data_IF_601657653241
#
_entry.id   IF_601657653241
#
_cell.length_a   1.000
_cell.length_b   1.000
_cell.length_c   1.000
_cell.angle_alpha   90.00
_cell.angle_beta   90.00
_cell.angle_gamma   90.00
#
_symmetry.space_group_name_H-M   'P 1'
#
loop_
_entity.id
_entity.type
_entity.pdbx_description
1 polymer ?
#
# COMPACT_ATOMS: atom_id res chain seq x y z
N UNK A 1 -19.07 -2.58 18.81
CA UNK A 1 -17.47 -2.52 19.18
C UNK A 1 -17.10 -0.78 19.96
N UNK A 2 -16.02 -1.45 20.82
CA UNK A 2 -15.33 -0.43 21.25
C UNK A 2 -14.47 -0.24 20.25
N UNK A 3 -13.37 0.80 20.74
CA UNK A 3 -11.90 1.19 20.34
C UNK A 3 -10.99 0.00 20.20
N UNK A 4 -10.92 -0.48 21.29
CA UNK A 4 -10.05 -1.79 20.91
C UNK A 4 -10.28 -3.02 20.13
N UNK A 5 -11.67 -3.21 20.30
CA UNK A 5 -11.91 -3.82 19.03
C UNK A 5 -11.83 -3.66 17.73
N UNK A 6 -12.28 -2.26 17.39
CA UNK A 6 -11.97 -1.69 15.93
C UNK A 6 -10.47 -1.92 16.13
N UNK A 7 -9.28 -1.39 16.81
CA UNK A 7 -7.89 -1.49 16.89
C UNK A 7 -7.17 -2.38 15.99
N UNK A 8 -7.73 -3.58 17.14
CA UNK A 8 -6.95 -5.11 16.95
C UNK A 8 -7.84 -5.40 15.69
N UNK A 9 -8.93 -5.41 14.80
CA UNK A 9 -9.09 -5.76 13.68
C UNK A 9 -8.06 -4.73 12.75
N UNK A 10 -7.80 -3.52 12.87
CA UNK A 10 -6.91 -2.73 11.96
C UNK A 10 -5.77 -3.26 11.82
N UNK A 11 -5.37 -4.12 12.90
CA UNK A 11 -3.41 -4.41 12.58
C UNK A 11 -3.48 -5.82 12.29
N UNK A 12 -4.66 -6.37 11.14
CA UNK A 12 -4.87 -7.50 10.45
C UNK A 12 -4.02 -8.34 11.10
N UNK A 13 -4.99 -9.00 12.15
CA UNK A 13 -3.83 -10.22 13.28
C UNK A 13 -4.10 -11.36 12.11
N UNK A 14 -3.49 -12.22 12.40
CA UNK A 14 -3.10 -13.42 11.46
C UNK A 14 -3.96 -14.31 11.97
N UNK A 15 -4.87 -14.85 10.58
CA UNK A 15 -6.14 -15.93 11.34
C UNK A 15 -4.79 -17.93 11.58
N UNK A 16 -5.64 -18.04 12.06
CA UNK A 16 -5.29 -19.73 12.48
C UNK A 16 -6.33 -20.78 12.15
N UNK A 17 -6.25 -21.63 11.11
CA UNK A 17 -6.90 -22.31 11.11
C UNK A 17 -6.54 -23.36 9.43
N UNK A 18 -6.29 -22.32 9.10
CA UNK A 18 -6.11 -22.96 7.19
C UNK A 18 -4.59 -22.94 7.25
N UNK A 19 -4.77 -23.82 5.40
CA UNK A 19 -2.76 -24.08 5.40
C UNK A 19 -2.74 -23.04 4.80
N UNK A 20 -1.51 -22.10 4.95
CA UNK A 20 -1.17 -21.06 4.24
C UNK A 20 0.26 -20.99 3.71
N UNK A 21 -0.05 -20.55 1.90
CA UNK A 21 1.68 -20.55 1.64
C UNK A 21 2.19 -19.17 1.15
N UNK A 22 2.81 -18.86 1.25
CA UNK A 22 3.79 -17.47 0.99
C UNK A 22 4.31 -17.22 -0.44
N UNK A 23 3.93 -16.67 -0.94
CA UNK A 23 4.74 -16.17 -2.40
C UNK A 23 5.93 -15.37 -1.86
N UNK A 24 6.71 -15.50 -2.63
CA UNK A 24 8.09 -14.28 -2.02
C UNK A 24 8.45 -13.74 -4.01
N UNK A 25 8.58 -12.73 -4.16
CA UNK A 25 8.61 -11.89 -5.45
C UNK A 25 9.14 -10.99 -5.60
N UNK A 26 10.26 -10.79 -6.23
CA UNK A 26 11.44 -10.20 -6.19
C UNK A 26 11.20 -9.13 -7.67
N UNK A 27 11.47 -7.88 -7.60
CA UNK A 27 11.56 -6.52 -8.46
C UNK A 27 13.08 -6.53 -8.65
N UNK A 28 13.69 -6.55 -9.79
CA UNK A 28 15.18 -6.04 -10.36
C UNK A 28 15.27 -5.02 -11.10
N UNK A 29 15.99 -3.92 -10.90
CA UNK A 29 16.24 -3.03 -11.77
C UNK A 29 16.55 -3.54 -12.99
N UNK A 30 15.74 -3.21 -14.47
CA UNK A 30 16.61 -3.34 -15.81
C UNK A 30 17.59 -2.48 -16.52
N UNK A 31 19.02 -3.51 -16.63
CA UNK A 31 20.27 -2.75 -17.13
C UNK A 31 19.52 -1.33 -17.88
N UNK A 32 20.19 -0.79 -16.91
CA UNK A 32 20.39 0.70 -17.75
C UNK A 32 21.37 0.64 -18.66
N UNK A 33 21.15 1.26 -20.21
CA UNK A 33 22.23 1.47 -21.03
C UNK A 33 23.75 2.27 -20.55
N UNK A 34 24.65 1.74 -20.46
CA UNK A 34 25.49 1.92 -19.92
C UNK A 34 26.26 4.03 -19.98
N UNK A 35 25.23 4.16 -20.90
CA UNK A 35 25.35 5.90 -20.87
C UNK A 35 24.71 6.85 -19.93
N UNK A 36 23.60 5.91 -19.14
CA UNK A 36 22.79 6.85 -18.75
C UNK A 36 23.23 6.65 -17.31
N UNK A 37 23.29 8.18 -17.23
CA UNK A 37 23.65 8.38 -15.33
C UNK A 37 23.23 8.55 -14.66
N UNK A 38 21.47 8.36 -14.81
CA UNK A 38 20.28 8.48 -13.81
C UNK A 38 19.15 7.79 -14.21
N UNK A 39 18.51 7.19 -13.14
CA UNK A 39 17.60 6.17 -13.04
C UNK A 39 15.99 7.26 -13.52
N UNK A 40 15.85 8.03 -13.03
CA UNK A 40 15.17 9.10 -13.09
C UNK A 40 14.80 10.00 -14.31
N UNK A 41 13.86 10.31 -14.88
CA UNK A 41 12.81 10.29 -14.01
C UNK A 41 12.00 8.83 -13.39
N UNK A 42 12.28 7.78 -14.68
CA UNK A 42 11.31 6.71 -14.70
C UNK A 42 12.71 5.79 -15.03
N UNK A 43 12.50 4.55 -14.54
CA UNK A 43 13.33 2.98 -14.79
C UNK A 43 12.40 1.88 -14.97
N UNK A 44 12.82 0.67 -16.07
CA UNK A 44 12.12 -0.30 -15.98
C UNK A 44 12.75 -1.32 -14.74
N UNK A 45 11.81 -2.14 -14.54
CA UNK A 45 12.16 -3.40 -13.68
C UNK A 45 11.61 -4.61 -14.17
N UNK A 46 11.80 -5.59 -13.57
CA UNK A 46 11.51 -6.88 -13.78
C UNK A 46 11.32 -7.74 -13.00
N UNK A 47 10.01 -8.55 -12.71
CA UNK A 47 9.52 -9.24 -11.16
C UNK A 47 9.56 -10.55 -11.68
N UNK A 48 10.22 -11.37 -11.15
CA UNK A 48 9.94 -13.04 -10.76
C UNK A 48 9.76 -13.70 -9.75
N UNK A 49 9.12 -14.73 -9.66
CA UNK A 49 8.88 -15.94 -8.05
C UNK A 49 10.08 -15.90 -7.75
N UNK A 50 10.39 -16.08 -6.71
CA UNK A 50 11.73 -16.45 -6.21
C UNK A 50 11.37 -17.76 -5.67
N UNK A 51 9.87 -17.90 -4.99
CA UNK A 51 9.85 -19.62 -4.36
C UNK A 51 8.20 -19.18 -3.74
N UNK A 52 7.83 -20.51 -2.91
CA UNK A 52 6.90 -20.84 -2.72
C UNK A 52 7.27 -21.53 -1.25
N UNK A 53 6.94 -21.01 -0.22
CA UNK A 53 6.82 -21.77 1.09
C UNK A 53 5.81 -21.88 2.29
N UNK A 54 5.80 -22.20 3.72
CA UNK A 54 4.67 -22.30 4.40
C UNK A 54 4.41 -21.86 5.91
N UNK A 55 6.03 -20.78 5.40
CA UNK A 55 6.06 -19.92 6.73
C UNK A 55 6.69 -18.56 6.38
N UNK A 56 6.54 -17.73 6.68
CA UNK A 56 6.59 -16.21 6.77
C UNK A 56 8.68 -16.12 6.98
N UNK A 57 9.00 -16.84 7.68
CA UNK A 57 10.23 -16.98 8.28
C UNK A 57 10.79 -17.68 6.98
N UNK A 58 10.19 -18.93 6.53
CA UNK A 58 11.12 -19.60 5.37
C UNK A 58 11.07 -18.77 3.86
N UNK A 59 10.07 -17.76 4.10
CA UNK A 59 9.65 -16.79 2.99
C UNK A 59 10.88 -15.88 2.61
N UNK A 60 10.87 -15.24 4.08
CA UNK A 60 12.47 -14.14 4.19
C UNK A 60 13.81 -15.00 4.27
N UNK A 61 13.89 -16.19 4.00
CA UNK A 61 15.22 -17.27 4.10
C UNK A 61 14.97 -17.21 2.28
N UNK A 62 14.08 -17.78 1.63
CA UNK A 62 14.32 -17.35 0.24
C UNK A 62 14.59 -15.88 -0.50
N UNK A 63 14.17 -14.56 0.35
CA UNK A 63 14.51 -13.39 0.21
C UNK A 63 15.87 -13.44 0.57
N UNK A 64 16.26 -13.78 1.58
CA UNK A 64 18.14 -13.22 2.04
C UNK A 64 18.63 -14.31 0.69
N UNK A 65 18.84 -15.64 0.43
CA UNK A 65 19.47 -16.07 -0.56
C UNK A 65 19.13 -15.69 -1.64
N UNK A 66 18.45 -14.80 -2.37
CA UNK A 66 17.95 -14.09 -3.50
C UNK A 66 18.88 -13.27 -3.79
N UNK A 67 18.96 -12.61 -2.17
CA UNK A 67 19.87 -11.12 -1.93
C UNK A 67 21.49 -11.91 -2.08
N UNK A 68 21.40 -13.00 -1.80
CA UNK A 68 23.02 -13.21 -1.98
C UNK A 68 23.57 -13.70 -3.55
N UNK A 69 22.68 -14.70 -3.88
CA UNK A 69 22.39 -14.75 -5.51
C UNK A 69 22.91 -13.14 -6.36
N UNK A 70 21.99 -12.34 -5.71
CA UNK A 70 22.19 -10.76 -6.98
C UNK A 70 23.41 -10.38 -6.90
N UNK A 71 24.22 -10.25 -5.77
CA UNK A 71 25.72 -10.18 -5.29
C UNK A 71 26.34 -10.99 -6.51
N UNK A 72 26.37 -12.10 -6.92
CA UNK A 72 27.18 -12.76 -7.32
C UNK A 72 27.21 -12.08 -8.85
N UNK A 73 25.73 -11.84 -9.72
CA UNK A 73 25.81 -11.41 -10.56
C UNK A 73 25.69 -9.90 -10.96
N UNK A 74 25.64 -8.95 -10.12
CA UNK A 74 25.65 -7.81 -9.82
C UNK A 74 24.28 -7.09 -10.46
N UNK A 75 23.03 -7.68 -9.70
CA UNK A 75 21.69 -7.21 -10.35
C UNK A 75 21.40 -6.62 -9.04
N UNK A 76 20.54 -5.55 -9.82
CA UNK A 76 20.51 -4.44 -8.57
C UNK A 76 19.03 -5.13 -8.14
N UNK A 77 18.59 -5.36 -6.92
CA UNK A 77 16.99 -5.25 -6.37
C UNK A 77 16.48 -4.06 -6.45
N UNK A 78 15.41 -4.15 -6.74
CA UNK A 78 14.24 -2.80 -6.53
C UNK A 78 13.63 -3.09 -4.67
N UNK A 79 13.22 -3.80 -4.93
CA UNK A 79 12.41 -4.69 -3.57
C UNK A 79 12.31 -6.20 -3.77
N UNK A 80 11.28 -6.40 -2.54
CA UNK A 80 10.46 -7.75 -2.67
C UNK A 80 9.45 -7.32 -1.80
N UNK A 81 8.39 -8.25 -2.81
CA UNK A 81 7.30 -8.70 -1.80
C UNK A 81 6.97 -10.10 -1.66
N UNK A 82 6.36 -10.08 -0.52
CA UNK A 82 5.56 -11.40 0.18
C UNK A 82 4.38 -11.30 -0.17
N UNK A 83 3.74 -12.60 -0.31
CA UNK A 83 2.40 -12.59 0.13
C UNK A 83 2.05 -13.63 0.61
N UNK A 84 0.64 -13.24 1.62
CA UNK A 84 -0.07 -14.61 1.98
C UNK A 84 -1.19 -14.98 1.41
N UNK A 85 -0.99 -16.22 1.18
CA UNK A 85 -2.32 -16.99 0.37
C UNK A 85 -3.10 -17.82 1.50
N UNK A 86 -4.09 -18.39 1.44
CA UNK A 86 -4.98 -19.34 1.93
C UNK A 86 -5.18 -20.58 0.83
N UNK A 87 -5.02 -21.85 1.71
CA UNK A 87 -5.02 -23.00 -0.27
C UNK A 87 -6.52 -23.11 0.19
N UNK A 88 -6.49 -23.36 -1.26
CA UNK A 88 -8.26 -23.66 -1.59
C UNK A 88 -9.02 -22.54 -1.59
N UNK A 89 -8.53 -21.29 -1.39
CA UNK A 89 -9.62 -20.15 -1.29
C UNK A 89 -9.61 -19.21 -2.57
N UNK A 90 -10.84 -18.76 -2.98
CA UNK A 90 -10.43 -17.85 -4.44
C UNK A 90 -9.98 -16.83 -4.12
N UNK A 91 -9.37 -15.78 -5.20
CA UNK A 91 -8.23 -15.10 -4.97
C UNK A 91 -9.45 -13.59 -5.93
N UNK A 92 -9.16 -12.88 -5.55
CA UNK A 92 -10.05 -11.48 -5.84
C UNK A 92 -9.06 -11.43 -7.76
N UNK A 93 -10.33 -11.20 -8.08
CA UNK A 93 -9.91 -10.97 -10.09
C UNK A 93 -10.00 -9.69 -10.43
N UNK A 94 -10.47 -8.29 -9.71
CA UNK A 94 -10.99 -7.27 -9.98
C UNK A 94 -9.61 -6.53 -9.25
N UNK A 95 -9.20 -7.32 -8.29
CA UNK A 95 -8.13 -5.39 -7.65
C UNK A 95 -6.43 -6.39 -7.51
N UNK A 96 -5.58 -5.76 -6.84
CA UNK A 96 -4.56 -5.85 -6.57
C UNK A 96 -4.80 -7.24 -6.15
N UNK A 97 -4.41 -8.23 -6.37
CA UNK A 97 -5.08 -8.90 -5.65
C UNK A 97 -3.29 -9.94 -4.36
N UNK A 98 -3.79 -9.31 -3.34
CA UNK A 98 -2.43 -9.48 -2.41
C UNK A 98 -2.92 -10.66 -1.44
N UNK A 99 -3.80 -11.69 -1.60
CA UNK A 99 -4.48 -12.46 -0.60
C UNK A 99 -4.67 -12.13 0.68
N UNK A 100 -4.39 -12.69 1.75
CA UNK A 100 -4.61 -12.52 3.24
C UNK A 100 -3.77 -11.56 3.96
N UNK A 101 -2.46 -11.43 2.97
CA UNK A 101 -1.29 -10.25 3.57
C UNK A 101 -0.61 -10.13 2.73
N UNK A 102 0.05 -8.78 2.62
CA UNK A 102 0.98 -8.52 1.63
C UNK A 102 1.90 -7.58 2.34
N UNK A 103 3.58 -7.94 2.38
CA UNK A 103 4.73 -7.96 3.37
C UNK A 103 5.43 -6.75 2.01
N UNK A 104 5.89 -5.44 2.70
CA UNK A 104 6.63 -5.03 1.40
C UNK A 104 8.61 -4.67 2.14
N UNK A 105 9.05 -5.20 1.38
CA UNK A 105 10.76 -5.51 1.64
C UNK A 105 11.53 -4.49 0.96
N UNK A 106 12.80 -4.10 0.81
CA UNK A 106 13.70 -2.99 0.63
C UNK A 106 14.35 -4.24 -0.11
N UNK A 107 15.27 -3.59 -1.36
CA UNK A 107 16.27 -4.63 -2.05
C UNK A 107 17.64 -5.06 -1.38
N UNK A 108 17.47 -4.78 0.44
CA UNK A 108 17.96 -5.49 0.90
C UNK A 108 17.57 -6.47 2.24
N UNK A 109 16.50 -6.66 2.03
CA UNK A 109 15.65 -7.47 2.74
C UNK A 109 15.31 -7.18 4.44
N UNK A 110 15.46 -5.50 4.25
CA UNK A 110 14.80 -4.87 5.72
C UNK A 110 12.75 -4.45 5.20
N UNK A 111 11.92 -5.00 6.46
CA UNK A 111 10.91 -4.91 6.21
C UNK A 111 10.44 -3.73 6.28
N UNK A 112 9.64 -2.99 5.38
CA UNK A 112 9.48 -1.62 5.04
C UNK A 112 7.48 -1.43 5.84
N UNK A 113 6.60 -2.72 5.12
CA UNK A 113 5.68 -2.51 5.46
C UNK A 113 4.57 -2.99 5.24
N UNK A 114 3.37 -3.18 5.44
CA UNK A 114 2.43 -4.22 4.87
C UNK A 114 0.99 -4.05 5.01
N UNK A 115 0.20 -4.49 4.64
CA UNK A 115 -1.44 -4.17 4.24
C UNK A 115 -2.21 -5.01 6.01
N UNK A 116 -3.30 -3.99 5.99
CA UNK A 116 -4.25 -3.91 7.25
C UNK A 116 -5.20 -4.62 6.97
N UNK A 117 -5.77 -5.29 6.44
CA UNK A 117 -7.26 -6.09 5.84
C UNK A 117 -6.79 -7.45 4.80
N UNK A 118 -7.48 -8.31 4.73
CA UNK A 118 -7.42 -9.06 3.80
C UNK A 118 -8.30 -8.66 2.52
N UNK A 119 -7.51 -9.07 1.41
CA UNK A 119 -8.06 -8.95 -0.23
C UNK A 119 -8.82 -9.65 -0.85
N UNK A 120 -8.97 -10.94 0.15
CA UNK A 120 -9.76 -12.06 -0.18
C UNK A 120 -11.36 -12.02 -0.22
N UNK A 121 -11.50 -12.61 -1.81
CA UNK A 121 -13.08 -12.58 -2.04
C UNK A 121 -13.86 -12.74 -0.88
N UNK A 122 -13.72 -14.06 -0.01
CA UNK A 122 -14.65 -14.79 1.13
C UNK A 122 -14.62 -13.69 2.36
N UNK A 123 -13.46 -12.74 2.26
CA UNK A 123 -13.38 -11.62 3.14
C UNK A 123 -14.35 -10.44 2.74
N UNK A 124 -14.62 -9.29 1.69
CA UNK A 124 -14.98 -8.34 0.96
C UNK A 124 -16.62 -7.67 2.23
N UNK A 125 -16.86 -8.80 2.31
CA UNK A 125 -18.49 -8.55 3.20
C UNK A 125 -18.05 -8.86 4.81
N UNK A 126 -16.46 -9.20 4.89
CA UNK A 126 -16.45 -9.65 6.81
C UNK A 126 -16.12 -8.64 7.40
N UNK A 127 -15.77 -8.64 8.47
CA UNK A 127 -14.99 -7.50 9.61
C UNK A 127 -13.55 -7.53 8.62
N UNK A 128 -12.89 -8.57 7.79
CA UNK A 128 -11.29 -8.72 7.99
C UNK A 128 -10.85 -8.44 6.79
N UNK A 129 -12.11 -7.68 5.81
CA UNK A 129 -11.49 -7.43 4.05
C UNK A 129 -12.31 -5.74 4.17
N UNK A 130 -12.53 -5.85 5.42
CA UNK A 130 -12.56 -4.09 5.95
C UNK A 130 -11.21 -3.24 6.04
N UNK A 131 -10.80 -2.18 5.78
CA UNK A 131 -9.69 -1.40 5.78
C UNK A 131 -10.23 -0.42 7.21
N UNK A 132 -9.39 -0.34 8.11
CA UNK A 132 -9.46 0.71 9.39
C UNK A 132 -8.52 1.66 9.82
N UNK A 133 -7.81 1.48 8.19
CA UNK A 133 -6.98 2.48 8.49
C UNK A 133 -5.36 2.09 8.99
N UNK A 134 -4.20 2.55 9.44
CA UNK A 134 -3.05 2.37 9.54
C UNK A 134 -2.42 3.10 10.97
N UNK A 135 -1.98 2.41 11.71
CA UNK A 135 -0.95 3.53 12.88
C UNK A 135 -0.66 4.06 12.65
N UNK A 136 -0.65 5.23 13.08
CA UNK A 136 0.39 6.81 12.21
C UNK A 136 2.01 6.52 12.39
N UNK A 137 2.24 5.75 13.08
CA UNK A 137 3.48 5.41 12.99
C UNK A 137 4.36 4.41 11.64
N UNK A 138 2.76 4.44 11.48
CA UNK A 138 3.28 3.09 10.09
C UNK A 138 3.38 3.75 8.60
N UNK A 139 3.41 5.61 8.87
CA UNK A 139 3.25 6.20 7.45
C UNK A 139 4.24 6.48 7.63
N UNK A 140 4.84 6.30 6.28
CA UNK A 140 5.84 5.92 5.36
C UNK A 140 6.59 7.23 4.68
N UNK A 141 5.25 7.72 4.20
CA UNK A 141 5.46 9.26 3.66
C UNK A 141 4.28 10.68 3.66
N UNK A 142 4.39 11.63 3.77
CA UNK A 142 3.96 12.96 3.99
C UNK A 142 3.71 13.46 2.59
N UNK A 143 2.71 14.46 3.06
CA UNK A 143 2.44 15.12 1.79
C UNK A 143 3.59 16.02 1.47
N UNK A 144 3.89 16.58 0.43
CA UNK A 144 4.86 16.63 -0.35
C UNK A 144 6.35 15.92 -0.73
N UNK A 145 6.32 14.50 -0.28
CA UNK A 145 7.59 13.87 0.28
C UNK A 145 7.46 12.98 -2.19
N UNK A 146 8.78 13.26 -2.22
CA UNK A 146 9.21 12.79 -3.61
C UNK A 146 9.24 11.53 -3.81
N UNK A 147 8.70 10.39 -4.17
CA UNK A 147 8.46 9.27 -3.79
C UNK A 147 8.75 8.53 -5.32
N UNK A 148 9.02 6.69 -5.25
CA UNK A 148 8.85 6.41 -6.59
C UNK A 148 8.09 5.48 -6.09
N UNK A 149 7.06 5.35 -7.37
CA UNK A 149 6.18 4.65 -7.89
C UNK A 149 6.25 3.50 -8.33
N UNK A 150 5.90 1.97 -7.97
CA UNK A 150 6.11 0.71 -8.92
C UNK A 150 4.99 0.47 -9.77
N UNK A 151 4.62 0.68 -10.48
CA UNK A 151 3.76 0.54 -11.78
C UNK A 151 3.87 -0.74 -12.59
N UNK A 152 3.61 -1.78 -12.63
CA UNK A 152 3.67 -2.86 -13.24
C UNK A 152 5.41 -2.98 -13.26
N UNK A 153 5.88 -2.78 -14.71
CA UNK A 153 7.36 -3.18 -14.62
C UNK A 153 8.46 -2.05 -14.90
N UNK A 154 7.24 -0.48 -14.39
CA UNK A 154 8.24 0.89 -14.65
C UNK A 154 8.22 1.22 -12.91
N UNK A 155 9.20 1.76 -13.14
CA UNK A 155 9.16 2.77 -11.07
C UNK A 155 9.18 4.07 -11.79
N UNK A 156 8.26 5.05 -11.90
CA UNK A 156 8.60 6.40 -11.95
C UNK A 156 8.27 7.44 -10.47
N UNK A 157 8.95 8.55 -10.60
CA UNK A 157 8.39 9.67 -9.80
C UNK A 157 7.45 10.14 -9.77
N UNK A 158 6.85 10.50 -8.65
CA UNK A 158 5.65 11.24 -8.10
C UNK A 158 5.40 12.35 -6.80
N UNK A 159 4.95 13.11 -6.50
CA UNK A 159 4.78 13.44 -5.37
C UNK A 159 3.80 13.24 -4.50
N UNK A 160 3.91 12.52 -3.14
CA UNK A 160 2.79 11.92 -2.30
C UNK A 160 2.07 13.48 -2.06
N UNK A 161 0.40 13.22 -1.74
CA UNK A 161 -0.32 14.68 -1.71
C UNK A 161 -0.64 14.40 -0.57
N UNK A 162 -0.70 13.14 -0.07
CA UNK A 162 -1.22 13.17 1.76
C UNK A 162 -0.23 11.94 2.80
N UNK A 163 -0.80 11.56 3.76
CA UNK A 163 -0.45 10.65 4.57
C UNK A 163 -1.72 9.92 4.71
N UNK A 164 -1.63 8.56 4.30
CA UNK A 164 -3.13 8.19 4.71
C UNK A 164 -3.89 8.21 5.79
N UNK A 165 -4.90 7.51 6.20
CA UNK A 165 -6.04 7.67 6.98
C UNK A 165 -5.64 7.11 8.23
N UNK A 166 -5.75 7.49 9.38
CA UNK A 166 -5.13 6.44 10.56
C UNK A 166 -6.92 5.70 10.84
N UNK A 167 -6.30 4.45 12.26
CA UNK A 167 -6.87 4.04 12.87
C UNK A 167 -8.08 4.76 13.75
N UNK A 168 -7.61 5.89 14.23
CA UNK A 168 -8.36 6.87 14.88
C UNK A 168 -9.25 7.57 14.16
N UNK A 169 -8.85 8.16 12.72
CA UNK A 169 -9.95 8.92 11.94
C UNK A 169 -11.07 7.60 11.19
N UNK A 170 -10.34 6.56 10.85
CA UNK A 170 -11.74 5.28 10.29
C UNK A 170 -12.46 5.45 11.40
N UNK A 171 -11.70 5.27 13.10
CA UNK A 171 -12.53 4.91 14.00
C UNK A 171 -14.30 6.18 13.99
N UNK A 172 -13.22 7.40 14.16
CA UNK A 172 -14.27 8.62 14.05
C UNK A 172 -14.94 8.22 12.93
N UNK A 173 -14.95 8.13 12.06
CA UNK A 173 -15.56 8.06 10.00
C UNK A 173 -17.01 6.81 11.15
N UNK A 174 -16.47 5.43 12.03
CA UNK A 174 -17.36 4.70 12.37
C UNK A 174 -18.55 4.81 13.48
N UNK A 175 -18.02 5.75 14.33
CA UNK A 175 -18.89 6.62 15.15
C UNK A 175 -19.95 7.25 14.33
N UNK A 176 -19.43 8.00 13.57
CA UNK A 176 -20.64 9.22 12.37
C UNK A 176 -21.51 8.74 11.91
N UNK A 177 -21.20 6.91 11.27
CA UNK A 177 -21.98 6.15 10.58
C UNK A 177 -23.11 5.73 11.62
N UNK A 178 -22.51 5.40 13.11
CA UNK A 178 -23.86 4.72 13.89
C UNK A 178 -24.55 5.91 14.69
N UNK A 179 -23.85 6.99 14.96
CA UNK A 179 -24.87 8.29 15.11
C UNK A 179 -25.94 8.77 14.03
N UNK A 180 -25.61 7.96 12.76
CA UNK A 180 -26.26 8.83 11.34
C UNK A 180 -26.00 10.20 11.32
N UNK A 181 -24.78 10.32 11.42
CA UNK A 181 -24.73 12.06 11.18
C UNK A 181 -23.78 12.13 10.12
N UNK A 182 -24.74 13.21 9.60
CA UNK A 182 -24.55 13.29 7.83
C UNK A 182 -25.25 12.53 6.62
N UNK A 183 -26.14 11.50 7.03
CA UNK A 183 -27.23 11.00 6.78
C UNK A 183 -28.54 12.00 6.25
N UNK A 184 -28.08 11.92 5.01
CA UNK A 184 -30.07 13.01 4.16
C UNK A 184 -31.09 12.15 4.58
N UNK A 185 -31.21 11.04 4.61
CA UNK A 185 -32.56 10.36 4.72
C UNK A 185 -33.32 9.42 5.65
N UNK A 186 -32.00 9.88 6.93
CA UNK A 186 -32.74 8.78 8.27
C UNK A 186 -33.25 9.96 9.33
N UNK A 187 -33.52 9.85 10.52
CA UNK A 187 -34.47 10.63 11.18
C UNK A 187 -33.40 10.53 12.55
N UNK A 188 -33.36 11.88 12.51
CA UNK A 188 -32.10 11.77 13.51
C UNK A 188 -32.44 11.78 14.92
N UNK A 189 -31.20 10.71 15.62
CA UNK A 189 -31.46 10.43 17.25
C UNK A 189 -31.96 9.45 17.12
N UNK A 190 -31.43 8.07 16.56
CA UNK A 190 -31.30 6.77 16.63
C UNK A 190 -30.28 5.84 16.36
N UNK A 191 -29.12 5.71 17.54
CA UNK A 191 -27.96 4.70 17.09
C UNK A 191 -28.66 3.67 16.55
N UNK A 192 -27.75 3.13 15.44
CA UNK A 192 -27.14 2.32 14.34
C UNK A 192 -26.96 0.87 15.95
N UNK A 193 -27.47 -0.36 15.63
CA UNK A 193 -26.58 -1.21 16.59
C UNK A 193 -25.45 -1.47 14.91
N UNK A 194 -23.87 -2.19 16.24
CA UNK A 194 -22.86 -2.24 15.82
C UNK A 194 -22.83 -3.68 14.23
N UNK A 195 -23.84 -4.18 14.08
CA UNK A 195 -23.97 -4.49 12.32
C UNK A 195 -24.94 -3.87 11.94
N UNK A 196 -25.75 -3.03 11.76
CA UNK A 196 -26.16 -1.94 11.01
C UNK A 196 -24.88 -1.25 10.65
N UNK A 197 -24.14 -1.26 11.32
CA UNK A 197 -22.94 0.02 10.84
C UNK A 197 -21.80 -0.61 9.98
N UNK A 198 -21.92 -1.78 10.04
CA UNK A 198 -20.67 -2.67 9.27
C UNK A 198 -21.00 -3.18 7.80
N UNK A 199 -22.66 -3.10 7.50
CA UNK A 199 -23.48 -3.01 6.59
C UNK A 199 -22.92 -1.69 6.13
N UNK A 200 -22.63 -0.38 5.99
CA UNK A 200 -22.60 0.48 5.78
C UNK A 200 -21.31 0.97 5.56
N UNK A 201 -20.33 0.49 7.02
CA UNK A 201 -18.87 0.52 6.50
C UNK A 201 -18.19 -0.13 5.15
N UNK A 202 -18.08 1.15 4.44
CA UNK A 202 -17.88 0.55 3.11
C UNK A 202 -16.10 0.33 2.97
N UNK A 203 -15.17 1.04 3.73
CA UNK A 203 -13.69 0.85 3.02
C UNK A 203 -13.57 -0.75 3.26
N UNK A 204 -12.39 -0.89 2.41
CA UNK A 204 -11.85 -2.43 2.22
C UNK A 204 -10.55 -2.08 1.37
N UNK A 205 -9.77 -3.34 1.46
CA UNK A 205 -8.37 -3.62 0.75
C UNK A 205 -8.21 -2.43 0.22
N UNK A 206 -8.59 -1.66 -0.99
CA UNK A 206 -8.61 -0.61 -2.08
C UNK A 206 -8.31 0.81 -1.37
N UNK A 207 -9.01 0.82 -0.09
CA UNK A 207 -8.61 2.34 0.44
C UNK A 207 -7.05 2.60 1.27
N UNK A 208 -6.48 1.11 1.05
CA UNK A 208 -4.85 1.33 1.56
C UNK A 208 -3.85 2.32 0.52
N UNK A 209 -4.42 2.85 0.18
CA UNK A 209 -3.44 3.37 -0.62
C UNK A 209 -3.28 4.81 -0.41
N UNK A 210 -2.21 5.59 -1.25
CA UNK A 210 -1.78 7.22 -0.70
C UNK A 210 -2.05 7.84 -2.16
N UNK A 211 -2.83 8.85 -2.25
CA UNK A 211 -2.75 9.62 -3.47
C UNK A 211 -1.22 10.61 -3.95
N UNK A 212 -1.21 10.38 -5.35
CA UNK A 212 0.28 10.89 -5.34
C UNK A 212 -0.06 11.76 -7.06
N UNK A 213 0.63 12.73 -7.53
CA UNK A 213 0.66 13.58 -8.44
C UNK A 213 2.50 12.97 -8.86
N UNK A 214 1.82 13.56 -10.57
CA UNK A 214 3.57 13.61 -11.63
C UNK A 214 3.03 14.48 -12.53
N UNK A 215 2.47 15.23 -11.92
CA UNK A 215 1.93 16.43 -12.76
C UNK A 215 1.11 18.17 -12.09
N UNK A 216 1.33 18.69 -12.87
CA UNK A 216 0.62 20.26 -11.71
C UNK A 216 -0.42 20.46 -10.84
N UNK A 217 -1.26 19.43 -10.98
CA UNK A 217 -2.59 19.59 -10.71
C UNK A 217 -3.03 18.05 -10.14
N UNK A 218 -4.29 18.44 -9.07
CA UNK A 218 -4.33 17.20 -8.32
C UNK A 218 -5.48 16.16 -9.63
N UNK A 219 -5.82 17.04 -10.76
CA UNK A 219 -6.15 15.95 -12.06
C UNK A 219 -5.63 15.38 -12.56
N UNK A 220 -3.98 15.01 -12.04
CA UNK A 220 -3.24 13.84 -12.38
C UNK A 220 -2.78 13.37 -11.37
N UNK A 221 -3.74 12.87 -9.94
CA UNK A 221 -3.50 12.07 -8.91
C UNK A 221 -3.90 10.72 -9.70
N UNK A 222 -3.47 9.79 -8.91
CA UNK A 222 -3.31 8.46 -8.89
C UNK A 222 -3.63 8.27 -7.66
N UNK A 223 -3.97 7.29 -7.28
CA UNK A 223 -4.50 6.54 -5.60
C UNK A 223 -3.27 5.46 -6.32
N UNK A 224 -2.78 5.34 -5.45
CA UNK A 224 -1.68 3.79 -5.78
C UNK A 224 -1.45 3.07 -3.76
N UNK A 225 -1.79 1.93 -3.98
CA UNK A 225 -1.60 1.05 -2.89
C UNK A 225 -0.19 1.35 -2.32
N UNK A 226 -0.20 1.97 -0.82
CA UNK A 226 1.23 2.13 -0.14
C UNK A 226 1.93 1.40 -0.08
N UNK A 227 2.10 -0.12 -0.36
CA UNK A 227 3.16 -1.18 -0.81
C UNK A 227 3.93 -1.13 -1.97
N UNK A 228 3.32 0.06 -2.84
CA UNK A 228 3.75 0.14 -4.07
C UNK A 228 4.78 1.57 -4.44
N UNK A 229 5.02 1.94 -3.25
CA UNK A 229 5.22 3.50 -2.88
C UNK A 229 6.81 3.06 -2.15
N UNK A 230 7.90 3.42 -2.67
CA UNK A 230 9.38 3.45 -2.39
C UNK A 230 9.72 4.68 -1.98
N UNK A 231 10.86 5.12 -1.23
CA UNK A 231 11.54 5.92 -0.97
C UNK A 231 12.53 5.98 -1.75
N UNK A 232 12.83 7.56 -2.37
CA UNK A 232 13.98 7.49 -3.54
C UNK A 232 15.35 7.00 -3.35
N UNK A 233 15.59 5.80 -4.42
CA UNK A 233 16.93 5.05 -4.40
C UNK A 233 18.27 5.74 -4.77
N UNK A 234 17.71 6.61 -5.69
CA UNK A 234 18.73 7.33 -6.23
C UNK A 234 18.75 9.02 -5.73
N UNK A 235 19.92 10.09 -6.32
CA UNK A 235 19.53 11.53 -5.85
C UNK A 235 19.15 11.88 -7.25
N UNK A 236 17.95 12.88 -6.55
CA UNK A 236 17.50 13.64 -7.99
C UNK A 236 18.01 14.96 -8.17
N UNK A 237 18.39 14.84 -9.54
CA UNK A 237 19.45 16.26 -10.28
C UNK A 237 18.32 17.42 -9.70
N UNK A 238 19.07 18.66 -9.60
CA UNK A 238 18.86 19.71 -9.01
C UNK A 238 17.07 19.99 -10.00
N UNK A 239 17.37 20.13 -11.38
CA UNK A 239 16.43 20.29 -12.30
C UNK A 239 14.72 19.58 -11.69
N UNK A 240 15.20 17.93 -11.78
CA UNK A 240 14.09 17.03 -11.43
C UNK A 240 13.06 17.23 -9.99
N UNK A 241 14.12 17.63 -9.06
CA UNK A 241 13.66 18.21 -7.72
C UNK A 241 12.87 19.41 -7.93
N UNK A 242 13.22 20.26 -8.66
CA UNK A 242 12.48 21.51 -8.79
C UNK A 242 11.14 21.69 -9.23
N UNK A 243 11.15 20.58 -10.63
CA UNK A 243 10.33 20.56 -11.64
C UNK A 243 9.05 19.57 -10.51
N UNK A 244 9.19 18.51 -9.64
CA UNK A 244 8.25 17.90 -9.11
C UNK A 244 7.81 18.64 -7.52
N UNK A 245 9.24 19.43 -6.95
CA UNK A 245 8.27 20.40 -5.91
C UNK A 245 7.66 21.80 -6.37
N UNK A 246 7.79 21.82 -7.76
CA UNK A 246 6.71 23.14 -8.68
C UNK A 246 5.34 22.41 -8.66
N UNK A 247 5.06 20.96 -9.03
CA UNK A 247 3.93 20.33 -9.37
C UNK A 247 3.09 20.19 -7.95
N UNK A 248 3.87 19.94 -6.61
CA UNK A 248 3.12 20.38 -5.59
C UNK A 248 2.42 21.40 -4.69
N UNK A 249 3.60 22.58 -5.54
CA UNK A 249 3.21 24.21 -4.91
C UNK A 249 1.90 23.98 -6.13
N UNK A 250 1.57 23.66 -6.97
CA UNK A 250 0.68 24.44 -8.02
C UNK A 250 -0.40 23.48 -7.34
N UNK A 251 -0.38 22.49 -7.26
CA UNK A 251 -1.61 21.66 -6.68
C UNK A 251 -2.23 22.22 -5.34
N UNK A 252 -1.39 22.94 -4.66
CA UNK A 252 -1.76 23.61 -3.08
C UNK A 252 -2.77 24.48 -3.57
N UNK A 253 -1.87 25.70 -4.66
CA UNK A 253 -2.73 26.68 -4.97
C UNK A 253 -4.09 26.95 -5.68
N UNK A 254 -4.17 25.68 -6.44
CA UNK A 254 -5.68 25.17 -7.00
C UNK A 254 -6.78 24.80 -5.35
N UNK A 255 -6.09 24.40 -4.91
CA UNK A 255 -6.90 23.78 -3.64
C UNK A 255 -8.06 25.31 -2.77
N UNK A 256 -6.63 25.67 -2.85
CA UNK A 256 -7.10 27.71 -2.36
C UNK A 256 -7.54 28.51 -3.21
N UNK A 257 -8.05 27.85 -4.20
CA UNK A 257 -8.93 29.16 -5.28
C UNK A 257 -10.37 27.95 -5.11
N UNK A 258 -10.89 27.21 -4.37
CA UNK A 258 -12.16 26.25 -4.83
C UNK A 258 -12.87 26.50 -3.08
#
# INVERSE_FOLDING_TARGET
>A
MTFDEFKALALNSPRRGEEIIFEVIEYDVKDLPGRKRSHYPKFDVRHYRVGICHTLPEAEALMHKAIERAKEYNDEIYCFHIKEYPMGELLDFLWEDYGESWRLYDGQGRFLDRTYCSSLECDHRTIYGRYRGRPEESFRFKAGDIVEVLDGNEVRLAVATGSGLSIEWYWEMWQRIKKKEGFIYVKDGCEMTDAEVEELYFPDASDDQTPVIDGPSYATHDHVHTLNIMPLRYPLSKTLRQRYENYYKAMLKKEDNI
#
